data_IF_778772459407
#
_entry.id   IF_778772459407
#
_cell.length_a   1.000
_cell.length_b   1.000
_cell.length_c   1.000
_cell.angle_alpha   90.00
_cell.angle_beta   90.00
_cell.angle_gamma   90.00
#
_symmetry.space_group_name_H-M   'P 1'
#
loop_
_entity.id
_entity.type
_entity.pdbx_description
1 polymer ?
#
# COMPACT_ATOMS: atom_id res chain seq x y z
N UNK A 1 -12.43 16.94 -8.45
CA UNK A 1 -12.42 15.27 -8.08
C UNK A 1 -13.62 14.71 -7.85
N UNK A 2 -14.07 13.73 -8.43
CA UNK A 2 -15.48 13.01 -7.72
C UNK A 2 -15.25 12.20 -6.67
N UNK A 3 -13.78 11.95 -6.64
CA UNK A 3 -13.97 11.10 -5.39
C UNK A 3 -13.55 11.41 -4.05
N UNK A 4 -14.13 11.70 -2.89
CA UNK A 4 -13.92 12.19 -1.43
C UNK A 4 -13.26 11.19 -0.81
N UNK A 5 -12.33 11.82 0.42
CA UNK A 5 -11.72 10.76 1.59
C UNK A 5 -13.21 10.00 2.02
N UNK A 6 -14.50 10.22 2.52
CA UNK A 6 -14.96 10.02 2.86
C UNK A 6 -15.56 8.23 2.07
N UNK A 7 -16.23 8.71 0.84
CA UNK A 7 -16.82 7.81 0.11
C UNK A 7 -15.61 6.63 0.23
N UNK A 8 -13.90 6.71 -0.19
CA UNK A 8 -13.31 6.07 -0.12
C UNK A 8 -13.14 5.05 1.77
N UNK A 9 -13.48 5.90 2.29
CA UNK A 9 -13.61 5.54 4.00
C UNK A 9 -14.27 4.36 4.15
N UNK A 10 -15.38 4.96 3.21
CA UNK A 10 -16.84 4.05 3.66
C UNK A 10 -16.79 2.78 2.91
N UNK A 11 -15.86 3.21 1.64
CA UNK A 11 -15.71 1.28 0.64
C UNK A 11 -15.17 0.62 1.67
N UNK A 12 -13.87 1.08 2.02
CA UNK A 12 -12.55 0.62 2.78
C UNK A 12 -12.93 -0.39 3.78
N UNK A 13 -14.12 -0.15 4.58
CA UNK A 13 -14.48 -0.28 5.28
C UNK A 13 -15.79 -1.81 5.44
N UNK A 14 -16.02 -1.86 4.15
CA UNK A 14 -17.39 -2.44 3.73
C UNK A 14 -17.16 -3.76 4.19
N UNK A 15 -18.21 -4.76 4.26
CA UNK A 15 -17.82 -6.34 4.01
C UNK A 15 -17.57 -7.23 2.68
N UNK A 16 -17.84 -6.13 2.01
CA UNK A 16 -17.89 -6.13 0.95
C UNK A 16 -16.28 -6.17 0.41
N UNK A 17 -15.78 -5.41 0.52
CA UNK A 17 -14.27 -5.09 0.66
C UNK A 17 -13.13 -6.08 1.09
N UNK A 18 -13.97 -6.49 2.60
CA UNK A 18 -13.10 -7.58 3.05
C UNK A 18 -13.73 -8.84 2.27
N UNK A 19 -14.72 -9.15 1.76
CA UNK A 19 -14.71 -10.47 1.41
C UNK A 19 -13.99 -10.72 0.09
N UNK A 20 -13.70 -9.59 -0.38
CA UNK A 20 -12.70 -9.40 -1.75
C UNK A 20 -11.54 -9.35 -1.50
N UNK A 21 -11.16 -9.10 -0.29
CA UNK A 21 -9.45 -9.04 -0.03
C UNK A 21 -9.45 -10.27 0.71
N UNK A 22 -10.22 -11.41 1.35
CA UNK A 22 -10.11 -12.61 1.64
C UNK A 22 -10.07 -13.27 0.23
N UNK A 23 -10.63 -13.10 -0.95
CA UNK A 23 -10.37 -13.33 -2.00
C UNK A 23 -8.82 -13.57 -3.16
N UNK A 24 -8.65 -12.53 -2.74
CA UNK A 24 -7.21 -12.03 -3.12
C UNK A 24 -6.29 -12.97 -2.54
N UNK A 25 -6.20 -13.43 -1.64
CA UNK A 25 -5.49 -14.25 -0.47
C UNK A 25 -5.55 -15.32 -0.66
N UNK A 26 -6.55 -15.93 -1.21
CA UNK A 26 -6.50 -17.45 -0.95
C UNK A 26 -5.86 -17.56 -2.48
N UNK A 27 -5.51 -16.54 -3.57
CA UNK A 27 -5.11 -17.22 -4.71
C UNK A 27 -3.60 -16.71 -4.42
N UNK A 28 -3.01 -15.72 -3.64
CA UNK A 28 -1.99 -15.78 -3.57
C UNK A 28 -1.12 -17.54 -2.79
N UNK A 29 0.42 -17.41 -2.87
CA UNK A 29 0.71 -18.64 -1.96
C UNK A 29 0.78 -18.14 -0.61
N UNK A 30 1.29 -19.07 -0.14
CA UNK A 30 0.74 -19.48 1.53
C UNK A 30 2.18 -19.08 2.27
N UNK A 31 1.96 -18.56 3.26
CA UNK A 31 2.79 -17.91 4.37
C UNK A 31 2.17 -17.55 5.53
N UNK A 32 2.88 -17.64 6.43
CA UNK A 32 2.17 -17.57 7.87
C UNK A 32 1.48 -16.17 7.84
N UNK A 33 1.69 -15.16 7.50
CA UNK A 33 1.20 -13.77 7.54
C UNK A 33 -0.05 -13.61 6.73
N UNK A 34 -0.01 -14.38 5.00
CA UNK A 34 -1.09 -14.10 4.49
C UNK A 34 -2.24 -15.65 5.45
N UNK A 35 -1.65 -16.80 5.92
CA UNK A 35 -2.75 -17.57 6.49
C UNK A 35 -3.27 -16.95 7.57
N UNK A 36 -2.88 -16.25 8.63
CA UNK A 36 -2.78 -15.58 9.82
C UNK A 36 -4.03 -15.04 9.21
N UNK A 37 -4.10 -13.56 8.28
CA UNK A 37 -4.66 -12.66 8.06
C UNK A 37 -6.27 -13.58 7.76
N UNK A 38 -5.93 -14.49 6.62
CA UNK A 38 -7.43 -15.48 5.97
C UNK A 38 -8.17 -16.17 7.59
N UNK A 39 -7.50 -16.34 8.49
CA UNK A 39 -7.99 -17.05 9.38
C UNK A 39 -8.64 -15.66 10.85
N UNK A 40 -8.21 -14.56 10.46
CA UNK A 40 -8.59 -13.28 10.56
C UNK A 40 -9.74 -12.81 10.40
N UNK A 41 -9.91 -12.96 9.18
CA UNK A 41 -10.50 -11.72 8.48
C UNK A 41 -12.47 -13.31 8.63
N UNK A 42 -12.03 -14.75 8.29
CA UNK A 42 -12.77 -15.44 8.51
C UNK A 42 -13.69 -15.53 10.26
N UNK A 43 -12.89 -15.42 10.83
CA UNK A 43 -13.28 -15.11 12.11
C UNK A 43 -13.73 -14.03 12.34
N UNK A 44 -13.54 -12.68 12.26
CA UNK A 44 -14.09 -11.80 11.99
C UNK A 44 -15.47 -11.51 11.58
N UNK A 45 -15.58 -12.27 10.09
CA UNK A 45 -16.87 -12.40 9.06
C UNK A 45 -18.12 -13.17 10.41
N UNK A 46 -17.48 -14.67 10.69
CA UNK A 46 -18.21 -15.73 11.78
C UNK A 46 -18.84 -14.73 12.33
N UNK A 47 -17.69 -13.81 12.82
CA UNK A 47 -18.63 -13.25 14.53
C UNK A 47 -19.16 -11.80 14.70
N UNK A 48 -19.30 -11.33 13.26
CA UNK A 48 -19.83 -10.21 13.31
C UNK A 48 -20.30 -10.09 12.42
N UNK A 49 -20.41 -11.01 11.44
CA UNK A 49 -21.52 -10.17 9.77
C UNK A 49 -20.88 -9.20 8.87
N UNK A 50 -21.88 -8.69 8.67
CA UNK A 50 -22.03 -7.76 7.98
C UNK A 50 -21.49 -6.30 8.67
N UNK A 51 -21.63 -6.37 10.12
CA UNK A 51 -21.27 -5.15 10.95
C UNK A 51 -19.54 -5.19 11.37
N UNK A 52 -19.04 -5.97 10.52
CA UNK A 52 -17.61 -6.03 11.34
C UNK A 52 -17.32 -4.72 10.73
N UNK A 53 -16.16 -3.93 11.08
CA UNK A 53 -15.12 -3.00 10.80
C UNK A 53 -14.06 -3.39 10.90
N UNK A 54 -13.40 -3.73 9.74
CA UNK A 54 -12.28 -3.90 9.36
C UNK A 54 -11.19 -2.92 8.08
N UNK A 55 -10.20 -2.52 8.16
CA UNK A 55 -9.29 -1.65 7.55
C UNK A 55 -8.01 -2.09 7.60
N UNK A 56 -7.20 -2.75 6.47
CA UNK A 56 -5.55 -2.75 6.55
C UNK A 56 -5.11 -2.23 5.32
N UNK A 57 -3.75 -2.04 4.59
CA UNK A 57 -3.48 -1.64 3.60
C UNK A 57 -3.63 -2.07 2.34
N UNK A 58 -4.64 -3.27 2.22
CA UNK A 58 -4.70 -4.18 1.03
C UNK A 58 -6.48 -3.52 0.74
N UNK A 59 -7.19 -3.55 2.17
CA UNK A 59 -8.77 -2.81 1.66
C UNK A 59 -8.73 -1.56 1.41
N UNK A 60 -7.50 -0.91 1.65
CA UNK A 60 -7.08 0.56 1.18
C UNK A 60 -7.09 0.58 -0.39
N UNK A 61 -6.19 -0.05 -0.41
CA UNK A 61 -5.27 -0.40 -1.42
C UNK A 61 -6.58 -0.70 -2.96
N UNK A 62 -7.02 -1.85 -2.32
CA UNK A 62 -8.11 -2.37 -3.26
C UNK A 62 -9.18 -0.99 -3.38
N UNK A 63 -9.90 -0.45 -2.39
CA UNK A 63 -10.95 0.65 -3.13
C UNK A 63 -10.22 1.90 -3.58
N UNK A 64 -9.45 2.09 -3.46
CA UNK A 64 -8.32 3.09 -4.37
C UNK A 64 -8.57 2.51 -5.49
N UNK A 65 -8.42 1.06 -5.73
CA UNK A 65 -7.53 0.67 -7.45
C UNK A 65 -9.02 0.15 -8.34
N UNK A 66 -10.45 0.02 -7.38
CA UNK A 66 -11.26 -0.08 -7.86
C UNK A 66 -12.46 1.40 -8.38
N UNK A 67 -11.84 2.24 -7.49
CA UNK A 67 -12.52 3.62 -8.17
C UNK A 67 -11.72 4.64 -8.95
N UNK A 68 -10.20 4.71 -8.85
CA UNK A 68 -9.15 5.39 -9.53
C UNK A 68 -8.91 4.70 -10.92
N UNK A 69 -8.80 5.68 -12.20
CA UNK A 69 -7.88 4.84 -12.68
C UNK A 69 -6.90 5.29 -12.94
N UNK A 70 -5.96 4.09 -12.85
CA UNK A 70 -4.63 4.19 -12.07
C UNK A 70 -3.95 4.11 -13.61
N UNK A 71 -2.43 4.59 -13.88
CA UNK A 71 -1.92 4.10 -15.05
C UNK A 71 -0.44 4.12 -14.42
N UNK A 72 0.08 4.53 -12.96
CA UNK A 72 1.62 4.87 -12.67
C UNK A 72 1.14 4.12 -10.62
N UNK A 73 1.84 3.10 -10.36
CA UNK A 73 2.02 2.80 -9.26
C UNK A 73 3.15 2.60 -8.17
N UNK A 74 3.85 3.40 -7.52
CA UNK A 74 4.79 2.72 -7.02
C UNK A 74 4.71 2.29 -5.49
N UNK A 75 5.32 1.59 -5.21
CA UNK A 75 5.35 1.13 -3.88
C UNK A 75 7.16 0.94 -3.45
N UNK A 76 7.25 1.58 -1.65
CA UNK A 76 8.34 1.40 -1.23
C UNK A 76 7.92 0.47 -0.07
N UNK A 77 8.62 -1.24 -0.11
CA UNK A 77 8.67 -2.35 0.63
C UNK A 77 7.49 -3.34 -0.23
N UNK A 78 8.29 -4.21 -1.41
CA UNK A 78 7.56 -5.14 -1.97
C UNK A 78 7.03 -6.04 -0.87
N UNK A 79 8.38 -6.81 -0.59
CA UNK A 79 8.77 -8.10 0.36
C UNK A 79 8.01 -9.60 -1.04
N UNK A 80 6.75 -9.93 -0.68
CA UNK A 80 6.15 -10.26 -1.38
C UNK A 80 5.08 -10.30 -2.49
N UNK A 81 5.11 -9.14 -2.59
CA UNK A 81 4.30 -8.11 -3.64
C UNK A 81 2.75 -8.64 -3.59
N UNK A 82 2.22 -8.81 -1.79
CA UNK A 82 0.44 -8.61 -2.00
C UNK A 82 -0.01 -7.76 -2.02
N UNK A 83 0.01 -6.34 -1.14
CA UNK A 83 -0.27 -5.49 -2.06
C UNK A 83 -0.32 -4.94 -3.50
N UNK A 84 1.03 -4.87 -4.25
CA UNK A 84 0.85 -5.08 -5.81
C UNK A 84 -0.26 -5.99 -6.16
N UNK A 85 -0.14 -7.25 -5.59
CA UNK A 85 -1.42 -8.13 -6.24
C UNK A 85 -2.63 -7.32 -6.04
N UNK A 86 -3.07 -6.91 -4.56
CA UNK A 86 -4.23 -6.56 -4.92
C UNK A 86 -4.30 -4.82 -5.94
N UNK A 87 -3.76 -4.35 -5.65
CA UNK A 87 -3.70 -3.14 -7.35
C UNK A 87 -3.94 -3.52 -8.31
N UNK A 88 -3.38 -4.72 -8.52
CA UNK A 88 -3.43 -5.60 -10.07
C UNK A 88 -4.09 -5.87 -10.14
N UNK A 89 -5.16 -6.65 -9.34
CA UNK A 89 -6.34 -7.23 -9.20
C UNK A 89 -7.38 -6.62 -10.08
N UNK A 90 -7.31 -5.13 -9.89
CA UNK A 90 -8.28 -4.07 -10.02
C UNK A 90 -7.96 -3.48 -11.75
N UNK A 91 -6.87 -3.36 -11.65
CA UNK A 91 -6.02 -2.68 -12.62
C UNK A 91 -4.96 -3.22 -13.01
N UNK A 92 -5.17 -4.21 -14.12
CA UNK A 92 -3.95 -5.41 -14.23
C UNK A 92 -3.02 -4.75 -15.58
N UNK A 93 -3.42 -3.62 -16.16
CA UNK A 93 -2.81 -3.17 -17.35
C UNK A 93 -1.80 -1.85 -16.93
N UNK A 94 -1.84 -1.22 -15.62
CA UNK A 94 -0.83 -0.56 -14.94
C UNK A 94 0.36 -0.87 -15.40
N UNK A 95 1.53 0.58 -15.10
CA UNK A 95 2.99 0.26 -14.82
C UNK A 95 2.90 0.50 -13.35
N UNK A 96 3.81 -0.47 -12.90
CA UNK A 96 4.17 -0.84 -11.39
C UNK A 96 5.42 -0.63 -10.75
N UNK A 97 6.14 0.08 -10.47
CA UNK A 97 7.20 0.58 -9.89
C UNK A 97 7.77 0.05 -8.24
N UNK A 98 8.71 -0.87 -8.00
CA UNK A 98 8.21 -1.48 -7.22
C UNK A 98 9.98 -1.14 -6.53
N UNK A 99 10.25 -0.26 -4.93
CA UNK A 99 11.46 -0.77 -4.51
C UNK A 99 11.22 -1.39 -3.55
N UNK A 100 12.54 -2.27 -3.47
CA UNK A 100 12.84 -2.79 -2.26
C UNK A 100 14.61 -3.45 -2.15
N UNK A 101 14.90 -3.95 -0.90
CA UNK A 101 16.24 -3.94 -0.45
C UNK A 101 16.36 -5.60 -0.34
N UNK A 102 15.44 -6.17 -0.72
CA UNK A 102 15.10 -8.43 -0.89
C UNK A 102 16.30 -8.43 0.14
N UNK A 103 15.55 -8.07 1.57
CA UNK A 103 16.42 -8.72 2.63
C UNK A 103 15.75 -9.91 2.73
N UNK A 104 17.06 -11.03 2.76
CA UNK A 104 15.85 -12.41 3.58
C UNK A 104 15.82 -11.68 5.11
N UNK A 105 14.88 -12.77 5.54
CA UNK A 105 14.23 -13.08 6.78
C UNK A 105 13.57 -11.81 7.85
N UNK A 106 13.77 -10.74 6.52
CA UNK A 106 13.40 -9.08 7.29
C UNK A 106 12.20 -9.80 8.12
N UNK A 107 11.92 -8.75 9.35
CA UNK A 107 10.90 -8.91 10.33
C UNK A 107 10.84 -10.24 10.86
N UNK A 108 11.47 -11.40 10.32
CA UNK A 108 10.98 -12.71 10.61
C UNK A 108 10.65 -13.63 9.65
N UNK A 109 10.22 -13.03 8.34
CA UNK A 109 9.61 -13.88 7.43
C UNK A 109 10.16 -13.30 6.10
N UNK A 110 9.65 -14.58 5.08
CA UNK A 110 10.49 -14.88 4.17
C UNK A 110 10.64 -13.14 2.91
N UNK A 111 11.34 -13.36 2.01
CA UNK A 111 11.43 -12.05 1.14
C UNK A 111 12.33 -12.83 -0.04
N UNK A 112 11.46 -13.40 -0.74
CA UNK A 112 11.67 -14.44 -2.05
C UNK A 112 12.19 -13.65 -3.27
N UNK A 113 12.05 -12.28 -3.16
CA UNK A 113 12.55 -11.55 -4.22
C UNK A 113 11.86 -11.44 -5.63
N UNK A 114 12.00 -10.39 -6.54
CA UNK A 114 11.47 -10.06 -7.79
C UNK A 114 10.42 -10.90 -8.13
N UNK A 115 11.27 -11.70 -8.60
CA UNK A 115 10.75 -13.09 -9.67
C UNK A 115 9.56 -13.84 -8.90
N UNK A 116 9.27 -14.09 -7.65
CA UNK A 116 8.11 -14.52 -7.26
C UNK A 116 7.27 -13.46 -7.42
N UNK A 117 7.25 -12.12 -6.70
CA UNK A 117 6.49 -10.89 -6.95
C UNK A 117 5.90 -11.25 -8.62
N UNK A 118 6.81 -11.54 -9.46
CA UNK A 118 6.34 -11.28 -11.09
C UNK A 118 5.67 -12.78 -10.95
N UNK A 119 5.60 -13.86 -10.48
CA UNK A 119 5.04 -15.02 -10.33
C UNK A 119 3.47 -14.69 -9.84
N UNK A 120 3.09 -14.33 -8.64
CA UNK A 120 2.01 -13.64 -7.86
C UNK A 120 1.41 -12.71 -8.69
N UNK A 121 1.91 -11.92 -9.44
CA UNK A 121 0.97 -11.00 -9.83
C UNK A 121 0.60 -11.59 -11.60
N UNK A 122 1.40 -12.65 -11.71
CA UNK A 122 0.66 -13.03 -12.78
C UNK A 122 -0.75 -14.47 -12.78
N UNK A 123 -0.94 -14.25 -11.39
CA UNK A 123 -2.38 -15.07 -11.26
C UNK A 123 -3.38 -13.84 -11.30
N UNK A 124 -3.20 -12.55 -11.27
CA UNK A 124 -4.22 -11.67 -11.63
C UNK A 124 -4.00 -11.05 -13.02
N UNK A 125 -3.79 -11.97 -13.76
CA UNK A 125 -3.80 -11.43 -15.29
C UNK A 125 -3.09 -9.96 -15.80
N UNK A 126 -2.17 -10.06 -14.94
CA UNK A 126 -1.43 -8.79 -14.82
C UNK A 126 -0.36 -8.79 -16.40
N UNK A 127 -0.69 -7.37 -16.81
CA UNK A 127 -0.08 -7.49 -18.04
C UNK A 127 0.81 -5.96 -18.31
N UNK A 128 0.78 -5.11 -17.18
CA UNK A 128 1.45 -3.88 -17.06
C UNK A 128 3.16 -3.89 -17.24
N UNK A 129 3.38 -2.55 -17.37
CA UNK A 129 5.52 -2.77 -17.25
C UNK A 129 5.49 -2.80 -15.85
N UNK A 130 5.96 -3.75 -15.28
CA UNK A 130 6.94 -4.37 -14.15
C UNK A 130 8.18 -3.61 -14.24
N UNK A 131 8.39 -2.74 -13.05
CA UNK A 131 10.12 -2.57 -13.32
C UNK A 131 10.66 -2.46 -11.50
N UNK A 132 11.52 -3.33 -10.94
CA UNK A 132 11.97 -3.44 -9.58
C UNK A 132 13.14 -2.72 -9.46
N UNK A 133 13.45 -2.00 -8.19
CA UNK A 133 14.75 -0.86 -8.31
C UNK A 133 15.01 -1.36 -6.82
N UNK A 134 16.04 -2.50 -6.84
CA UNK A 134 16.69 -2.70 -6.20
C UNK A 134 17.79 -1.66 -5.01
N UNK A 135 17.67 -2.38 -3.71
CA UNK A 135 18.47 -1.27 -2.75
C UNK A 135 17.29 -0.44 -1.88
N UNK A 136 18.52 0.03 -1.30
CA UNK A 136 18.07 1.21 0.06
C UNK A 136 17.29 2.66 -0.69
N UNK A 137 15.70 2.11 -0.40
CA UNK A 137 15.25 3.72 -0.74
C UNK A 137 15.69 4.51 -0.69
N UNK A 138 16.09 5.04 0.60
CA UNK A 138 17.04 6.79 0.69
C UNK A 138 18.02 7.20 -0.14
N UNK A 139 18.50 6.16 -1.43
CA UNK A 139 19.02 6.44 -2.44
C UNK A 139 18.51 6.01 -4.05
N UNK A 140 18.02 5.20 -3.79
CA UNK A 140 16.99 4.30 -5.07
C UNK A 140 16.56 5.90 -5.16
N UNK A 141 15.33 6.42 -4.55
CA UNK A 141 14.42 7.00 -5.20
C UNK A 141 14.69 8.46 -5.83
N UNK A 142 15.80 8.90 -5.17
CA UNK A 142 16.32 10.22 -5.79
C UNK A 142 16.76 9.98 -6.92
N UNK A 143 17.66 9.02 -7.30
CA UNK A 143 18.19 8.78 -8.44
C UNK A 143 17.00 8.52 -9.50
N UNK A 144 16.38 7.54 -9.08
CA UNK A 144 14.97 7.22 -10.14
C UNK A 144 14.34 8.05 -10.35
N UNK A 145 13.57 9.22 -9.79
CA UNK A 145 13.47 10.53 -9.99
C UNK A 145 13.87 11.71 -10.74
N UNK A 146 15.54 11.22 -10.66
CA UNK A 146 16.66 12.10 -11.52
C UNK A 146 16.82 11.59 -12.81
N UNK A 147 16.64 10.72 -13.13
CA UNK A 147 16.57 9.68 -14.24
C UNK A 147 14.90 9.84 -15.04
N UNK A 148 13.73 10.05 -14.46
CA UNK A 148 12.39 9.95 -14.88
C UNK A 148 11.91 11.42 -14.05
N UNK A 149 12.49 12.85 -14.67
CA UNK A 149 11.64 13.82 -14.27
C UNK A 149 10.43 14.16 -14.32
N UNK A 150 9.78 13.55 -15.35
CA UNK A 150 8.06 13.66 -15.91
C UNK A 150 7.64 12.86 -15.23
N UNK A 151 7.92 11.38 -14.58
CA UNK A 151 7.15 10.48 -14.21
C UNK A 151 6.62 10.73 -12.76
N UNK A 152 5.05 10.96 -12.83
CA UNK A 152 3.73 11.07 -11.79
C UNK A 152 3.27 9.86 -11.48
N UNK A 153 3.00 9.50 -10.42
CA UNK A 153 2.02 8.87 -9.65
C UNK A 153 0.51 9.05 -9.13
N UNK A 154 -0.04 7.94 -9.44
CA UNK A 154 -1.81 7.89 -9.35
C UNK A 154 -1.66 7.54 -7.97
N UNK A 155 -1.05 6.12 -7.79
CA UNK A 155 -1.17 6.04 -6.28
C UNK A 155 0.28 5.38 -6.07
N UNK A 156 0.70 5.61 -4.63
CA UNK A 156 1.96 5.85 -3.87
C UNK A 156 2.00 4.79 -2.47
N UNK A 157 2.64 3.84 -2.37
CA UNK A 157 2.04 3.07 -1.07
C UNK A 157 3.78 3.34 -0.66
N UNK A 158 4.03 3.21 0.89
CA UNK A 158 5.31 3.26 1.56
C UNK A 158 4.81 2.77 2.87
N UNK A 159 5.93 1.39 2.42
CA UNK A 159 5.92 0.32 3.37
C UNK A 159 7.23 -0.12 3.59
N UNK A 160 7.77 0.23 3.62
CA UNK A 160 9.62 0.14 3.70
C UNK A 160 10.09 0.26 4.89
N UNK A 161 11.16 1.12 5.00
CA UNK A 161 11.69 1.26 6.54
C UNK A 161 11.14 2.30 7.38
N UNK A 162 10.87 1.07 8.45
CA UNK A 162 10.23 1.76 9.67
C UNK A 162 11.09 2.56 10.54
N UNK A 163 11.79 2.64 10.25
CA UNK A 163 13.19 3.66 11.21
C UNK A 163 12.24 5.10 11.25
N UNK A 164 12.82 5.95 12.25
CA UNK A 164 12.12 7.45 11.81
C UNK A 164 12.88 8.18 10.63
N UNK A 165 14.06 7.65 10.88
CA UNK A 165 15.03 8.18 9.11
C UNK A 165 14.45 7.86 8.22
N UNK A 166 14.35 6.96 7.64
CA UNK A 166 13.56 6.24 6.55
C UNK A 166 12.52 6.41 6.05
N UNK A 167 11.13 6.08 6.65
CA UNK A 167 9.97 6.41 7.02
C UNK A 167 9.98 7.98 6.72
N UNK A 168 10.72 9.00 7.23
CA UNK A 168 10.71 10.27 6.81
C UNK A 168 11.46 10.78 5.48
N UNK A 169 12.21 9.94 5.25
CA UNK A 169 12.91 10.38 3.72
C UNK A 169 11.79 9.31 2.78
N UNK A 170 11.46 8.41 2.75
CA UNK A 170 10.42 7.94 1.65
C UNK A 170 9.16 8.63 1.27
N UNK A 171 9.09 9.08 2.33
CA UNK A 171 7.35 9.88 2.71
C UNK A 171 7.50 11.30 1.58
N UNK A 172 9.18 12.11 1.87
CA UNK A 172 9.27 13.07 1.64
C UNK A 172 9.81 12.97 0.39
N UNK A 173 10.37 11.94 -0.05
CA UNK A 173 10.73 11.67 -1.50
C UNK A 173 9.89 11.32 -2.34
N UNK A 174 8.86 10.84 -2.10
CA UNK A 174 7.78 11.12 -3.04
C UNK A 174 6.56 11.79 -2.88
N UNK A 175 6.21 12.59 -1.79
CA UNK A 175 5.04 13.28 -1.58
C UNK A 175 4.66 14.23 -3.07
N UNK A 176 6.11 14.49 -3.68
CA UNK A 176 5.63 15.40 -4.97
C UNK A 176 5.75 15.20 -5.93
N UNK A 177 5.77 13.40 -5.88
CA UNK A 177 5.49 12.78 -7.41
C UNK A 177 4.08 12.40 -7.61
N UNK A 178 3.56 12.38 -6.33
CA UNK A 178 1.87 12.03 -6.74
C UNK A 178 1.08 13.19 -7.28
N UNK A 179 0.36 12.68 -8.78
CA UNK A 179 -0.72 13.65 -9.38
C UNK A 179 -1.99 14.23 -8.71
N UNK A 180 -2.01 15.52 -9.09
CA UNK A 180 -3.14 16.22 -8.38
C UNK A 180 -4.33 14.71 -8.71
N UNK A 181 -4.93 14.45 -7.31
CA UNK A 181 -6.14 13.57 -6.98
C UNK A 181 -5.70 12.34 -6.67
N UNK A 182 -4.13 11.78 -7.00
CA UNK A 182 -3.55 10.87 -6.56
C UNK A 182 -3.25 10.41 -4.91
N UNK A 183 -3.17 9.46 -4.79
CA UNK A 183 -3.31 8.86 -3.45
C UNK A 183 -1.84 8.38 -3.21
N UNK A 184 -1.62 8.85 -1.28
CA UNK A 184 -0.17 8.15 -0.85
C UNK A 184 -1.00 7.76 0.35
N UNK A 185 -0.73 5.95 0.33
CA UNK A 185 -1.22 5.41 1.27
C UNK A 185 0.37 4.95 2.33
N UNK A 186 0.26 4.82 3.85
CA UNK A 186 1.21 4.68 4.37
C UNK A 186 0.42 3.72 5.20
N UNK A 187 1.57 2.64 5.88
CA UNK A 187 1.06 1.37 6.95
C UNK A 187 2.01 1.41 7.84
N UNK A 188 1.58 0.36 8.96
CA UNK A 188 1.91 0.39 10.43
C UNK A 188 1.39 1.92 10.77
N UNK A 189 0.51 2.39 11.04
CA UNK A 189 0.92 4.15 11.61
C UNK A 189 0.34 3.53 12.77
N UNK A 190 -0.24 2.47 13.81
CA UNK A 190 -0.51 2.07 15.26
C UNK A 190 0.30 0.66 15.72
N UNK A 191 1.45 0.85 14.68
CA UNK A 191 2.22 -0.39 14.99
C UNK A 191 2.60 -0.28 16.75
N UNK A 192 2.82 -1.27 17.51
CA UNK A 192 2.87 -1.02 19.24
C UNK A 192 4.44 -0.85 18.99
N UNK A 193 5.50 -1.52 18.06
CA UNK A 193 6.98 -1.45 18.31
C UNK A 193 7.55 -0.04 17.12
N UNK A 194 6.47 1.08 16.53
CA UNK A 194 7.13 1.42 16.21
C UNK A 194 5.92 3.20 15.96
N UNK A 195 5.82 3.57 17.46
CA UNK A 195 4.26 4.10 18.06
C UNK A 195 5.00 5.44 17.30
N UNK A 196 6.23 5.92 16.51
CA UNK A 196 6.61 7.23 16.14
C UNK A 196 5.84 7.62 14.43
N UNK A 197 5.28 6.43 14.44
CA UNK A 197 5.04 6.41 12.49
C UNK A 197 4.10 7.41 12.52
N UNK A 198 3.16 7.17 13.48
CA UNK A 198 1.80 7.88 13.53
C UNK A 198 2.19 9.65 13.30
N UNK A 199 3.18 9.81 14.54
CA UNK A 199 3.58 11.15 14.47
C UNK A 199 4.02 11.88 13.36
N UNK A 200 5.06 11.06 12.84
CA UNK A 200 5.86 11.03 11.19
C UNK A 200 4.49 11.30 10.22
N UNK A 201 3.70 10.51 10.14
CA UNK A 201 2.32 11.48 9.17
C UNK A 201 1.77 12.27 9.68
N UNK A 202 1.09 12.31 11.08
CA UNK A 202 0.64 13.62 11.38
C UNK A 202 1.53 14.72 10.60
N UNK A 203 2.83 15.07 11.24
CA UNK A 203 3.78 16.30 10.90
C UNK A 203 4.38 16.51 8.84
N UNK A 204 4.51 15.25 8.95
CA UNK A 204 4.79 15.62 7.23
C UNK A 204 4.07 15.70 6.22
N UNK A 205 2.56 14.93 6.65
CA UNK A 205 1.48 14.80 5.55
C UNK A 205 0.35 15.46 6.21
N UNK A 206 0.02 15.04 7.30
CA UNK A 206 -1.52 15.69 7.71
C UNK A 206 -1.46 17.36 7.84
N UNK A 207 -0.39 17.50 8.19
CA UNK A 207 -0.56 18.96 8.46
C UNK A 207 -0.41 20.09 6.96
N UNK A 208 0.22 19.32 5.87
CA UNK A 208 0.31 19.92 4.45
C UNK A 208 -0.91 20.50 3.87
N UNK A 209 -0.78 21.49 3.57
CA UNK A 209 -2.36 22.12 3.26
C UNK A 209 -2.96 21.62 1.83
N UNK A 210 -2.06 20.85 1.18
CA UNK A 210 -2.82 20.19 -0.32
C UNK A 210 -2.55 18.77 -0.44
N UNK A 211 -3.37 18.41 1.17
CA UNK A 211 -3.75 17.07 1.08
C UNK A 211 -4.77 16.84 1.69
N UNK A 212 -5.83 16.19 1.75
CA UNK A 212 -6.99 15.39 2.58
C UNK A 212 -6.39 13.69 3.11
N UNK A 213 -6.58 13.82 4.51
CA UNK A 213 -6.35 12.91 4.87
C UNK A 213 -7.21 12.16 5.79
N UNK A 214 -7.15 10.82 6.08
CA UNK A 214 -7.88 9.46 6.43
C UNK A 214 -6.40 8.61 6.99
N UNK A 215 -7.38 8.15 8.67
CA UNK A 215 -6.78 7.38 9.30
C UNK A 215 -7.22 6.48 10.02
N UNK A 216 -6.76 4.75 9.80
CA UNK A 216 -7.24 3.99 10.47
C UNK A 216 -6.26 3.26 12.02
N UNK A 217 -6.46 4.18 13.43
CA UNK A 217 -5.69 4.31 14.25
C UNK A 217 -6.07 2.91 15.24
N UNK A 218 -7.39 2.43 15.25
CA UNK A 218 -7.93 1.50 15.81
C UNK A 218 -8.23 0.30 15.61
N UNK A 219 -7.57 -0.14 14.38
CA UNK A 219 -7.63 -1.73 13.65
C UNK A 219 -6.52 -2.29 13.36
N UNK A 220 -5.89 -3.39 13.64
CA UNK A 220 -4.42 -4.20 13.12
C UNK A 220 -3.41 -2.92 13.70
N UNK A 221 -2.33 -3.04 12.49
CA UNK A 221 -1.46 -2.37 12.75
C UNK A 221 -1.37 -0.95 12.31
N UNK A 222 -2.54 -0.26 11.58
CA UNK A 222 -2.98 1.17 11.55
C UNK A 222 -2.81 1.35 9.97
N UNK A 223 -3.43 2.51 9.34
CA UNK A 223 -3.05 2.22 7.73
C UNK A 223 -3.60 3.92 7.56
N UNK A 224 -3.11 4.89 7.00
CA UNK A 224 -3.43 5.94 6.84
C UNK A 224 -3.42 5.94 5.10
N UNK A 225 -4.26 6.99 4.58
CA UNK A 225 -4.12 7.35 3.10
C UNK A 225 -4.39 9.03 2.58
N UNK A 226 -3.61 9.61 2.11
CA UNK A 226 -4.12 11.30 1.51
C UNK A 226 -3.86 11.14 0.03
N UNK A 227 -5.08 12.22 -0.40
CA UNK A 227 -5.44 12.78 -1.66
C UNK A 227 -4.72 13.96 -1.58
N UNK A 228 -4.21 13.69 -2.77
CA UNK A 228 -3.65 15.27 -3.15
C UNK A 228 -4.21 16.40 -4.02
N UNK A 229 -4.54 17.43 -2.95
CA UNK A 229 -5.38 18.50 -3.75
C UNK A 229 -5.51 19.43 -4.90
N UNK A 230 -3.44 19.92 -4.81
CA UNK A 230 -2.82 20.23 -5.60
C UNK A 230 -1.61 20.76 -5.41
#
# INVERSE_FOLDING_TARGET
HLLGVNTLASEITSIQTTKVILNIYEKLDSEPCIDFAKDFINKGINNFGDNWYYADINSVLYAISKNLNIENYLEIGVRRGRSMCTVASQSPNISIYGFDMWIPNYTGSDNPGPDFVRSELSKFNYNGTLEFIDGDSKKTIPKFFKSNPDLYFDVVTVDGDHSIGGATRDLNNVMNRIKIGGILVFDDISSQEHTYLNKLWINIVKKKNNFVTWEYTDIGLGVAFAIRKF
#
